data_IF_163025898946
#
_entry.id   IF_163025898946
#
_cell.length_a   1.000
_cell.length_b   1.000
_cell.length_c   1.000
_cell.angle_alpha   90.00
_cell.angle_beta   90.00
_cell.angle_gamma   90.00
#
_symmetry.space_group_name_H-M   'P 1'
#
loop_
_entity.id
_entity.type
_entity.pdbx_description
1 polymer ?
#
# COMPACT_ATOMS: atom_id res chain seq x y z
N UNK A 1 -18.89 -14.77 -0.04
CA UNK A 1 -18.26 -14.45 1.01
C UNK A 1 -17.20 -14.11 1.12
N UNK A 2 -16.45 -13.24 2.12
CA UNK A 2 -15.18 -12.94 2.13
C UNK A 2 -13.92 -14.63 3.04
N UNK A 3 -13.02 -14.66 1.79
CA UNK A 3 -12.06 -16.10 1.84
C UNK A 3 -11.87 -15.63 3.33
N UNK A 4 -11.24 -17.03 4.46
CA UNK A 4 -10.66 -16.89 5.83
C UNK A 4 -9.49 -16.49 6.19
N UNK A 5 -9.39 -15.21 6.89
CA UNK A 5 -8.19 -14.72 6.86
C UNK A 5 -8.27 -13.03 5.75
N UNK A 6 -9.04 -12.82 4.91
CA UNK A 6 -9.30 -11.52 4.31
C UNK A 6 -10.14 -10.66 5.41
N UNK A 7 -9.80 -9.73 6.14
CA UNK A 7 -9.93 -8.45 6.68
C UNK A 7 -10.56 -7.30 6.13
N UNK A 8 -10.45 -6.72 4.85
CA UNK A 8 -11.44 -6.23 3.54
C UNK A 8 -10.87 -7.48 2.72
N UNK A 9 -12.31 -7.24 1.78
CA UNK A 9 -12.57 -8.03 0.73
C UNK A 9 -13.48 -7.43 -0.37
N UNK A 10 -13.06 -7.29 -1.48
CA UNK A 10 -13.45 -6.53 -2.60
C UNK A 10 -13.82 -7.82 -3.67
N UNK A 11 -14.91 -7.24 -4.67
CA UNK A 11 -15.17 -8.00 -5.73
C UNK A 11 -15.52 -7.21 -6.91
N UNK A 12 -14.66 -6.10 -6.92
CA UNK A 12 -15.08 -5.10 -8.29
C UNK A 12 -13.62 -5.35 -8.88
N UNK A 13 -14.04 -5.04 -10.30
CA UNK A 13 -12.39 -4.89 -11.13
C UNK A 13 -11.35 -3.92 -10.46
N UNK A 14 -11.84 -2.49 -10.34
CA UNK A 14 -10.81 -1.91 -9.75
C UNK A 14 -11.39 -1.35 -8.59
N UNK A 15 -10.86 -0.66 -7.63
CA UNK A 15 -11.23 0.19 -6.53
C UNK A 15 -10.27 0.72 -5.74
N UNK A 16 -10.42 1.39 -4.66
CA UNK A 16 -10.01 1.52 -3.68
C UNK A 16 -9.46 1.00 -1.98
N UNK A 17 -8.11 0.83 -1.66
CA UNK A 17 -7.95 -0.04 -0.56
C UNK A 17 -7.27 0.72 0.70
N UNK A 18 -7.77 1.12 1.68
CA UNK A 18 -7.08 2.04 1.89
C UNK A 18 -6.94 1.21 3.81
N UNK A 19 -5.77 1.72 4.34
CA UNK A 19 -5.66 0.82 5.78
C UNK A 19 -6.66 1.61 6.43
N UNK A 20 -7.09 0.66 7.80
CA UNK A 20 -7.78 1.11 9.21
C UNK A 20 -7.23 2.45 9.44
N UNK A 21 -8.46 3.13 9.68
CA UNK A 21 -7.93 4.96 10.25
C UNK A 21 -7.07 5.54 9.40
N UNK A 22 -6.61 5.23 8.08
CA UNK A 22 -5.81 5.95 7.10
C UNK A 22 -6.66 7.37 7.17
N UNK A 23 -5.42 8.39 7.18
CA UNK A 23 -5.74 10.03 7.22
C UNK A 23 -5.82 10.59 6.22
N UNK A 24 -6.97 10.60 5.32
CA UNK A 24 -7.56 11.08 4.32
C UNK A 24 -7.41 12.37 4.31
N UNK A 25 -6.60 13.37 5.35
CA UNK A 25 -6.36 15.11 5.51
C UNK A 25 -5.29 15.46 4.21
N UNK A 26 -6.08 16.09 3.46
CA UNK A 26 -5.40 16.43 1.85
C UNK A 26 -4.10 17.57 2.84
N UNK A 27 -4.36 18.10 3.65
CA UNK A 27 -2.83 18.84 3.97
C UNK A 27 -2.40 17.84 4.95
N UNK A 28 -0.90 17.34 5.34
CA UNK A 28 -0.04 16.80 5.89
C UNK A 28 -0.18 17.59 7.65
N UNK A 29 -1.45 16.88 8.46
CA UNK A 29 -1.59 17.44 9.52
C UNK A 29 -0.77 16.27 10.36
N UNK A 30 0.27 16.76 11.60
CA UNK A 30 0.68 16.35 12.58
C UNK A 30 -0.42 15.34 13.37
N UNK A 31 0.20 14.15 13.22
CA UNK A 31 -0.57 12.79 14.27
C UNK A 31 -0.62 11.54 13.60
N UNK A 32 -0.25 10.18 13.80
CA UNK A 32 -0.83 9.44 13.31
C UNK A 32 -1.74 8.69 12.49
N UNK A 33 -1.71 8.75 11.24
CA UNK A 33 -3.39 7.60 11.38
C UNK A 33 -3.31 6.18 10.97
N UNK A 34 -1.85 5.67 10.84
CA UNK A 34 -0.88 4.38 11.04
C UNK A 34 -1.60 3.61 12.42
N UNK A 35 -2.14 2.50 12.54
CA UNK A 35 -2.47 2.00 13.89
C UNK A 35 -1.42 0.88 13.70
N UNK A 36 -1.02 0.84 14.51
CA UNK A 36 0.32 -0.27 15.42
C UNK A 36 0.05 -1.53 15.33
N UNK A 37 0.95 -2.87 14.86
CA UNK A 37 0.23 -4.00 15.87
C UNK A 37 -1.15 -4.98 14.83
N UNK A 38 -1.07 -4.52 13.64
CA UNK A 38 -1.70 -4.68 12.78
C UNK A 38 -1.27 -5.58 11.64
N UNK A 39 -1.58 -7.09 11.51
CA UNK A 39 -1.37 -7.98 10.38
C UNK A 39 -2.84 -8.67 9.97
N UNK A 40 -2.90 -8.33 8.76
CA UNK A 40 -4.14 -8.84 7.79
C UNK A 40 -4.05 -8.92 6.42
N UNK A 41 -5.03 -9.66 5.70
CA UNK A 41 -5.05 -9.79 4.47
C UNK A 41 -6.50 -8.85 3.91
N UNK A 42 -5.86 -8.42 2.63
CA UNK A 42 -6.53 -7.51 2.00
C UNK A 42 -6.66 -8.58 0.50
N UNK A 43 -7.92 -8.58 0.51
CA UNK A 43 -8.40 -10.11 -0.52
C UNK A 43 -9.33 -8.77 -1.91
N UNK A 44 -9.14 -9.13 -3.20
CA UNK A 44 -9.75 -8.74 -4.55
C UNK A 44 -10.07 -10.08 -4.75
N UNK A 45 -11.59 -10.28 -4.88
CA UNK A 45 -11.97 -11.40 -6.03
C UNK A 45 -11.68 -11.11 -7.57
N UNK A 46 -11.05 -12.59 -8.13
CA UNK A 46 -10.65 -12.39 -9.42
C UNK A 46 -11.72 -12.37 -10.59
N UNK A 47 -11.59 -11.66 -10.94
CA UNK A 47 -13.12 -11.84 -12.38
C UNK A 47 -12.60 -12.24 -13.03
N UNK A 48 -13.68 -12.96 -13.87
CA UNK A 48 -13.13 -14.09 -14.74
C UNK A 48 -12.61 -13.66 -16.03
N UNK A 49 -11.22 -14.12 -16.37
CA UNK A 49 -10.60 -13.66 -17.77
C UNK A 49 -9.51 -12.82 -17.52
N UNK A 50 -9.37 -11.96 -16.17
CA UNK A 50 -8.64 -11.26 -14.83
C UNK A 50 -7.59 -12.07 -14.63
N UNK A 51 -5.81 -11.77 -15.14
CA UNK A 51 -5.24 -12.81 -15.01
C UNK A 51 -4.31 -11.96 -14.00
N UNK A 52 -4.13 -10.48 -14.00
CA UNK A 52 -3.24 -9.96 -13.02
C UNK A 52 -4.10 -8.64 -12.20
N UNK A 53 -3.27 -8.22 -11.55
CA UNK A 53 -3.60 -6.79 -10.40
C UNK A 53 -2.63 -6.03 -10.40
N UNK A 54 -2.81 -4.81 -10.37
CA UNK A 54 -2.09 -3.45 -10.48
C UNK A 54 -2.65 -2.43 -9.40
N UNK A 55 -1.63 -2.13 -8.86
CA UNK A 55 -1.50 -0.97 -7.32
C UNK A 55 -0.82 -0.36 -7.39
N UNK A 56 -1.37 1.24 -7.12
CA UNK A 56 -1.25 2.84 -7.35
C UNK A 56 -1.77 3.17 -6.43
N UNK A 57 -0.64 4.16 -5.99
CA UNK A 57 -1.49 5.48 -4.95
C UNK A 57 -2.41 6.27 -5.64
N UNK A 58 -3.18 6.19 -4.44
CA UNK A 58 -4.85 7.04 -4.84
C UNK A 58 -4.36 8.37 -5.14
N UNK A 59 -3.43 8.85 -6.23
CA UNK A 59 -3.44 10.09 -6.08
C UNK A 59 -4.21 11.04 -7.04
N UNK A 60 -5.78 10.74 -6.85
CA UNK A 60 -7.11 11.19 -7.18
C UNK A 60 -7.24 13.02 -6.96
N UNK A 61 -6.62 12.77 -5.44
CA UNK A 61 -7.07 13.54 -5.27
C UNK A 61 -5.88 15.33 -5.33
N UNK A 62 -5.16 14.99 -6.57
CA UNK A 62 -3.69 16.54 -6.83
C UNK A 62 -2.47 16.29 -5.56
N UNK A 63 -2.72 15.33 -4.56
CA UNK A 63 -1.85 15.37 -3.67
C UNK A 63 -1.30 13.45 -3.75
N UNK A 64 0.06 13.13 -3.70
CA UNK A 64 0.67 12.29 -3.56
C UNK A 64 0.93 11.80 -2.18
N UNK A 65 0.19 11.72 -1.16
CA UNK A 65 0.21 11.91 0.41
C UNK A 65 -0.56 10.57 0.77
N UNK A 66 -0.88 9.62 0.07
CA UNK A 66 -1.80 8.22 0.06
C UNK A 66 -0.50 7.33 0.48
N UNK A 67 0.35 7.31 0.65
CA UNK A 67 1.11 6.39 1.12
C UNK A 67 2.30 6.86 2.20
N UNK A 68 2.77 6.52 3.27
CA UNK A 68 3.37 6.51 4.38
C UNK A 68 3.35 5.39 5.54
N UNK A 69 4.28 4.42 5.64
CA UNK A 69 3.87 3.61 6.65
C UNK A 69 5.46 3.42 7.61
N UNK A 70 6.70 3.49 7.39
CA UNK A 70 8.00 3.50 7.84
C UNK A 70 8.45 4.94 7.79
N UNK A 71 9.43 5.26 8.75
CA UNK A 71 10.00 6.57 9.16
C UNK A 71 8.98 7.70 9.26
N UNK A 72 9.75 8.96 9.32
CA UNK A 72 9.80 10.19 10.07
C UNK A 72 8.38 10.91 8.89
N UNK A 73 6.99 11.01 8.87
CA UNK A 73 6.71 12.19 7.49
C UNK A 73 6.20 13.54 7.80
N UNK A 74 6.86 13.59 9.41
CA UNK A 74 6.65 15.27 9.50
C UNK A 74 7.87 15.81 9.30
N UNK A 75 8.91 14.66 9.02
CA UNK A 75 10.51 15.26 8.63
C UNK A 75 11.11 15.11 7.34
N UNK A 76 10.15 14.93 6.60
CA UNK A 76 10.52 14.99 5.14
C UNK A 76 9.82 16.32 4.19
N UNK A 77 10.27 16.39 3.02
CA UNK A 77 9.69 17.64 2.50
C UNK A 77 7.94 17.03 1.72
N UNK A 78 7.30 17.73 2.05
CA UNK A 78 6.08 17.46 1.88
C UNK A 78 5.90 17.41 0.10
N UNK A 79 6.69 17.56 -0.48
CA UNK A 79 6.54 17.45 -2.21
C UNK A 79 7.12 16.50 -2.71
N UNK A 80 7.79 15.19 -1.69
CA UNK A 80 8.19 14.12 -2.03
C UNK A 80 7.45 13.20 -1.25
N UNK A 81 6.51 13.17 -0.37
CA UNK A 81 6.31 12.54 0.28
C UNK A 81 4.95 11.87 -0.30
N UNK A 82 4.77 11.05 -0.14
CA UNK A 82 3.97 9.16 -0.78
C UNK A 82 4.41 9.55 -2.13
N UNK A 83 5.35 9.91 -2.75
CA UNK A 83 5.91 9.43 -3.92
C UNK A 83 7.25 8.50 -3.93
N UNK A 84 7.50 7.81 -5.31
CA UNK A 84 8.52 6.90 -5.53
C UNK A 84 9.81 6.72 -5.20
N UNK A 85 10.27 8.58 -4.94
CA UNK A 85 11.41 8.87 -4.53
C UNK A 85 11.29 8.64 -3.35
N UNK A 86 10.09 8.49 -2.65
CA UNK A 86 10.31 8.07 -0.64
C UNK A 86 10.20 6.57 -0.58
N UNK A 87 9.86 5.82 -1.49
CA UNK A 87 9.62 4.39 -1.31
C UNK A 87 10.62 3.95 -1.14
N UNK A 88 10.52 2.62 -0.25
CA UNK A 88 11.40 1.69 0.29
C UNK A 88 10.38 0.28 -0.24
N UNK A 89 11.70 -0.68 -0.75
CA UNK A 89 11.22 -1.83 -0.88
C UNK A 89 12.18 -3.14 -0.46
N UNK A 90 11.75 -3.99 -0.43
CA UNK A 90 12.35 -5.38 -0.07
C UNK A 90 12.68 -5.54 1.12
N UNK A 91 13.95 -6.17 1.40
CA UNK A 91 14.28 -6.28 2.51
C UNK A 91 14.64 -5.08 3.39
N UNK A 92 14.44 -3.81 3.81
CA UNK A 92 14.62 -2.64 3.85
C UNK A 92 13.28 -2.58 4.41
N UNK A 93 12.13 -3.08 4.22
CA UNK A 93 10.63 -3.05 4.81
C UNK A 93 11.02 -4.35 5.96
N UNK A 94 11.42 -3.77 6.91
CA UNK A 94 11.42 -5.02 7.99
C UNK A 94 10.43 -4.50 9.30
N UNK A 95 10.09 -3.35 9.66
CA UNK A 95 8.81 -3.20 10.48
C UNK A 95 7.56 -3.20 10.00
N UNK A 96 6.87 -1.73 9.25
CA UNK A 96 5.61 -1.35 8.52
C UNK A 96 6.11 -1.46 7.09
N UNK A 97 4.68 -2.43 6.70
CA UNK A 97 4.51 -2.51 4.93
C UNK A 97 3.56 -3.34 4.68
N UNK A 98 3.22 -2.95 3.27
CA UNK A 98 2.52 -3.95 2.22
C UNK A 98 3.32 -4.73 1.80
N UNK A 99 2.88 -5.85 1.81
CA UNK A 99 3.37 -6.86 0.70
C UNK A 99 2.02 -7.25 -0.11
N UNK A 100 3.23 -7.20 -1.36
CA UNK A 100 2.28 -7.92 -2.60
C UNK A 100 2.92 -8.80 -2.82
N UNK A 101 2.36 -10.49 -2.84
CA UNK A 101 2.85 -11.28 -3.37
C UNK A 101 3.78 -11.30 -4.92
N UNK A 102 4.60 -11.94 -5.43
CA UNK A 102 4.95 -11.82 -7.17
C UNK A 102 5.20 -10.33 -7.45
N UNK A 103 4.86 -9.05 -6.43
CA UNK A 103 4.91 -7.85 -7.05
C UNK A 103 6.05 -7.48 -8.11
N UNK A 104 5.96 -6.86 -8.79
CA UNK A 104 6.76 -6.49 -10.09
C UNK A 104 6.52 -4.67 -10.22
N UNK A 105 7.32 -3.68 -9.60
CA UNK A 105 7.21 -2.54 -9.92
C UNK A 105 7.11 -1.71 -11.56
N UNK A 106 6.85 -0.61 -11.72
CA UNK A 106 6.72 0.05 -12.76
C UNK A 106 8.57 0.43 -13.34
N UNK A 107 9.49 -0.13 -12.86
CA UNK A 107 10.97 -0.23 -13.10
C UNK A 107 11.76 -1.58 -13.65
N UNK A 108 10.50 -2.77 -13.49
CA UNK A 108 10.72 -4.16 -13.69
C UNK A 108 11.76 -4.81 -12.65
N UNK A 109 11.56 -4.20 -11.49
CA UNK A 109 11.94 -4.98 -10.33
C UNK A 109 10.96 -5.65 -9.59
N UNK A 110 11.69 -7.08 -9.12
CA UNK A 110 10.78 -7.48 -8.06
C UNK A 110 10.77 -7.28 -6.97
N UNK A 111 9.74 -7.19 -6.02
CA UNK A 111 9.96 -7.29 -4.91
C UNK A 111 8.59 -7.95 -4.04
N UNK A 112 8.79 -8.71 -2.82
CA UNK A 112 7.45 -8.45 -2.36
C UNK A 112 7.08 -7.93 -0.61
N UNK A 113 7.46 -6.78 -0.68
CA UNK A 113 7.29 -5.67 0.77
C UNK A 113 7.64 -4.48 -0.15
N UNK A 114 6.59 -3.36 0.33
CA UNK A 114 6.63 -2.28 0.24
C UNK A 114 5.75 -1.27 1.63
N UNK A 115 7.33 -0.13 1.87
CA UNK A 115 7.44 0.34 2.84
C UNK A 115 7.53 1.97 2.67
N UNK A 116 8.26 2.63 3.68
CA UNK A 116 8.57 3.80 3.98
C UNK A 116 7.79 5.07 3.60
N UNK A 117 7.96 6.05 3.11
CA UNK A 117 7.18 7.28 2.71
C UNK A 117 6.67 7.27 1.41
N UNK A 118 6.41 6.66 0.58
CA UNK A 118 6.54 6.40 -0.49
C UNK A 118 5.69 5.34 -1.11
N UNK A 119 5.47 5.13 -2.19
CA UNK A 119 5.21 3.77 -3.03
C UNK A 119 5.66 4.42 -4.35
N UNK A 120 6.03 2.70 -5.45
CA UNK A 120 6.36 2.71 -6.55
C UNK A 120 5.03 3.02 -7.48
N UNK A 121 5.31 4.04 -8.80
CA UNK A 121 4.09 4.59 -9.79
C UNK A 121 3.32 3.34 -9.81
N UNK A 122 3.30 2.40 -9.76
CA UNK A 122 2.48 1.22 -9.94
C UNK A 122 3.39 -0.09 -9.44
N UNK A 123 2.98 -0.82 -8.82
CA UNK A 123 3.18 -2.79 -8.63
C UNK A 123 1.98 -3.70 -9.38
N UNK A 124 2.60 -4.13 -10.00
CA UNK A 124 2.10 -5.04 -10.91
C UNK A 124 2.12 -6.80 -10.20
N UNK A 125 1.06 -7.19 -9.60
CA UNK A 125 1.35 -9.00 -9.46
C UNK A 125 0.27 -9.81 -10.50
N UNK A 126 0.54 -10.79 -10.73
CA UNK A 126 -0.29 -11.92 -11.86
C UNK A 126 -0.25 -13.78 -10.61
N UNK A 127 0.07 -13.07 -8.98
CA UNK A 127 -0.10 -14.36 -8.58
C UNK A 127 -1.56 -14.32 -7.78
N UNK A 128 -2.31 -15.66 -7.37
CA UNK A 128 -3.01 -15.72 -7.49
C UNK A 128 -3.49 -16.52 -5.99
N UNK A 129 -4.43 -16.26 -4.96
CA UNK A 129 -5.87 -15.38 -5.20
C UNK A 129 -5.06 -13.78 -5.16
N UNK A 130 -5.34 -12.61 -6.34
CA UNK A 130 -5.01 -11.13 -5.41
C UNK A 130 -5.52 -10.89 -4.07
N UNK A 131 -4.01 -10.89 -3.73
CA UNK A 131 -3.83 -10.13 -2.48
C UNK A 131 -2.80 -8.87 -2.24
N UNK A 132 -3.27 -8.59 -1.04
CA UNK A 132 -2.10 -7.09 -0.30
C UNK A 132 -2.45 -7.60 1.62
N UNK A 133 -1.11 -8.57 1.37
CA UNK A 133 -0.89 -8.21 3.56
C UNK A 133 -0.42 -6.80 3.69
N UNK A 134 -0.82 -6.73 5.35
CA UNK A 134 -0.30 -5.31 5.80
C UNK A 134 0.29 -6.05 7.21
N UNK A 135 1.21 -5.29 7.61
CA UNK A 135 1.99 -5.77 8.27
C UNK A 135 2.92 -4.47 9.32
N UNK A 136 2.02 -4.37 10.60
CA UNK A 136 2.50 -3.10 10.82
C UNK A 136 2.72 -3.57 12.59
N UNK A 137 4.06 -3.73 12.80
CA UNK A 137 4.62 -4.05 14.14
C UNK A 137 4.18 -2.82 15.14
N UNK A 138 5.09 -3.06 16.07
CA UNK A 138 4.30 -1.96 17.67
C UNK A 138 5.75 -1.15 17.88
N UNK A 139 6.95 -1.12 17.56
CA UNK A 139 7.62 0.04 17.22
C UNK A 139 7.85 0.90 16.50
N UNK A 140 7.00 2.27 17.32
CA UNK A 140 6.40 3.45 16.33
C UNK A 140 8.29 4.24 16.73
N UNK A 141 9.14 3.43 17.37
CA UNK A 141 10.62 4.76 17.98
C UNK A 141 10.95 5.82 16.90
N UNK A 142 10.89 5.39 15.59
CA UNK A 142 11.11 6.31 14.23
C UNK A 142 9.88 6.34 13.59
N UNK A 143 8.60 6.14 13.92
CA UNK A 143 7.56 6.33 12.80
C UNK A 143 6.68 7.30 13.64
N UNK A 144 6.88 8.42 12.56
CA UNK A 144 5.77 9.87 12.99
C UNK A 144 5.33 10.16 11.70
N UNK A 145 4.33 10.65 12.16
CA UNK A 145 2.92 11.60 11.47
C UNK A 145 2.60 10.29 10.19
N UNK A 146 2.94 9.15 10.21
CA UNK A 146 2.47 8.22 9.15
C UNK A 146 1.21 8.31 8.79
N UNK A 147 0.40 8.66 7.93
CA UNK A 147 -1.06 8.38 7.86
C UNK A 147 -1.80 6.80 7.46
N UNK A 148 -0.20 5.76 7.35
CA UNK A 148 -1.36 4.87 6.41
C UNK A 148 -1.15 4.81 5.08
N UNK A 149 -1.79 3.90 4.28
CA UNK A 149 -1.85 3.84 2.85
C UNK A 149 -3.91 4.00 2.26
N UNK A 150 -3.34 4.24 1.11
CA UNK A 150 -4.63 4.48 0.34
C UNK A 150 -3.84 3.94 -0.95
N UNK A 151 -4.67 3.11 -1.70
CA UNK A 151 -4.00 2.41 -2.83
C UNK A 151 -5.24 2.23 -3.77
N UNK A 152 -5.01 2.37 -4.37
CA UNK A 152 -6.44 1.88 -6.36
C UNK A 152 -5.69 0.75 -6.55
N UNK A 153 -6.60 -0.51 -6.69
CA UNK A 153 -6.11 -1.49 -7.57
C UNK A 153 -7.19 -1.51 -9.11
N UNK A 154 -6.61 -2.38 -10.18
CA UNK A 154 -7.09 -2.43 -10.82
C UNK A 154 -6.81 -3.95 -11.39
N UNK A 155 -8.16 -4.74 -11.72
CA UNK A 155 -6.95 -5.84 -12.51
C UNK A 155 -6.89 -6.49 -13.85
N UNK A 156 -6.08 -6.45 -14.27
CA UNK A 156 -5.48 -6.80 -16.15
C UNK A 156 -6.13 -8.01 -16.39
N UNK A 157 -6.16 -8.08 -18.33
CA UNK A 157 -6.45 -9.15 -18.91
C UNK A 157 -5.39 -9.46 -19.59
N UNK A 158 -3.84 -8.83 -19.65
CA UNK A 158 -3.03 -9.14 -20.46
C UNK A 158 -1.98 -9.44 -19.52
N UNK A 159 -1.62 -10.27 -19.55
CA UNK A 159 -0.02 -10.92 -18.40
C UNK A 159 0.43 -12.06 -19.82
#
# INVERSE_FOLDING_TARGET
SAPSGCLQYYTTTSGIVSSFNFNSSPTPSSGTGQIAGLDYGVCVKMADGYCGIIWETNSASGTNHTFSLTNNADAIDKDVLGSPAAATTGMDCNTDYVMIPGGTDDTGVSNDRYCGLGFPNSVTSTMKPFTLYVHQDSDEANDAGNRGFSLRYRQITNC
#
